data_IF_449501636613
#
_entry.id   IF_449501636613
#
_cell.length_a   1.000
_cell.length_b   1.000
_cell.length_c   1.000
_cell.angle_alpha   90.00
_cell.angle_beta   90.00
_cell.angle_gamma   90.00
#
_symmetry.space_group_name_H-M   'P 1'
#
loop_
_entity.id
_entity.type
_entity.pdbx_description
1 polymer ?
#
# COMPACT_ATOMS: atom_id res chain seq x y z
N UNK A 1 -16.49 -32.47 10.31
CA UNK A 1 -15.69 -31.16 9.73
C UNK A 1 -15.66 -29.97 9.95
N UNK A 2 -14.79 -29.23 10.95
CA UNK A 2 -14.87 -27.60 11.28
C UNK A 2 -14.24 -26.98 10.06
N UNK A 3 -14.70 -25.92 9.43
CA UNK A 3 -14.37 -25.43 8.30
C UNK A 3 -14.19 -23.46 9.44
N UNK A 4 -13.14 -23.24 9.64
CA UNK A 4 -13.20 -21.64 9.83
C UNK A 4 -12.86 -20.94 8.83
N UNK A 5 -13.35 -19.64 8.20
CA UNK A 5 -13.62 -18.32 7.75
C UNK A 5 -13.30 -17.23 7.94
N UNK A 6 -11.77 -16.58 7.89
CA UNK A 6 -11.39 -15.99 7.99
C UNK A 6 -11.55 -15.17 7.30
N UNK A 7 -11.62 -13.52 7.38
CA UNK A 7 -11.62 -12.42 6.39
C UNK A 7 -10.68 -11.30 7.42
N UNK A 8 -10.09 -10.59 6.40
CA UNK A 8 -9.27 -9.49 6.89
C UNK A 8 -9.81 -8.13 6.41
N UNK A 9 -10.40 -7.23 7.30
CA UNK A 9 -10.85 -5.98 7.14
C UNK A 9 -9.64 -4.83 6.61
N UNK A 10 -9.78 -4.75 5.50
CA UNK A 10 -9.06 -3.39 4.82
C UNK A 10 -7.61 -4.23 4.07
N UNK A 11 -7.69 -4.97 4.34
CA UNK A 11 -6.22 -6.36 4.27
C UNK A 11 -4.99 -5.93 3.83
N UNK A 12 -5.15 -4.76 2.55
CA UNK A 12 -4.09 -3.98 1.99
C UNK A 12 -3.83 -2.25 2.78
N UNK A 13 -5.00 -2.11 3.14
CA UNK A 13 -4.43 -0.49 3.67
C UNK A 13 -3.99 -0.52 5.36
N UNK A 14 -4.32 -1.90 6.11
CA UNK A 14 -3.62 -2.70 6.94
C UNK A 14 -2.69 -2.53 7.30
N UNK A 15 -1.29 -3.13 5.92
CA UNK A 15 -0.28 -3.85 6.21
C UNK A 15 0.94 -2.71 6.48
N UNK A 16 1.86 -2.71 7.28
CA UNK A 16 2.60 -2.29 8.40
C UNK A 16 3.77 -1.92 7.26
N UNK A 17 4.04 -0.55 6.46
CA UNK A 17 5.27 -0.59 5.68
C UNK A 17 6.60 -0.82 5.91
N UNK A 18 6.80 -1.36 7.39
CA UNK A 18 8.37 -1.17 7.82
C UNK A 18 8.45 -2.32 8.28
N UNK A 19 7.45 -3.54 8.28
CA UNK A 19 7.47 -5.04 8.19
C UNK A 19 7.75 -5.22 6.73
N UNK A 20 6.72 -4.91 5.95
CA UNK A 20 6.64 -5.08 4.30
C UNK A 20 8.56 -5.22 3.50
N UNK A 21 9.13 -3.99 3.91
CA UNK A 21 10.35 -3.38 3.38
C UNK A 21 11.10 -4.31 4.01
N UNK A 22 11.08 -5.07 5.41
CA UNK A 22 11.87 -5.83 5.57
C UNK A 22 11.83 -7.30 4.88
N UNK A 23 11.03 -7.75 5.01
CA UNK A 23 9.96 -9.25 4.33
C UNK A 23 10.34 -8.59 2.70
N UNK A 24 10.31 -7.62 1.85
CA UNK A 24 10.85 -7.68 0.65
C UNK A 24 12.18 -7.86 0.35
N UNK A 25 13.00 -6.74 1.30
CA UNK A 25 14.56 -7.58 1.44
C UNK A 25 15.42 -8.58 1.77
N UNK A 26 14.58 -9.54 2.41
CA UNK A 26 14.58 -10.72 2.66
C UNK A 26 14.23 -11.47 1.27
N UNK A 27 13.50 -11.08 0.44
CA UNK A 27 13.33 -12.23 -0.53
C UNK A 27 14.26 -11.07 -2.06
N UNK A 28 15.12 -10.85 -1.20
CA UNK A 28 16.61 -10.45 -3.26
C UNK A 28 15.75 -8.79 -3.41
N UNK A 29 15.14 -7.82 -3.02
CA UNK A 29 14.27 -6.89 -3.90
C UNK A 29 15.38 -5.86 -2.59
N UNK A 30 16.43 -5.07 -3.45
CA UNK A 30 17.27 -4.19 -2.90
C UNK A 30 17.41 -3.25 -4.19
N UNK A 31 18.09 -1.98 -3.08
CA UNK A 31 18.81 -0.93 -4.14
C UNK A 31 17.46 -0.15 -5.20
N UNK A 32 17.38 -0.17 -5.85
CA UNK A 32 16.54 1.30 -6.55
C UNK A 32 15.44 0.70 -6.98
N UNK A 33 15.02 -0.20 -6.94
CA UNK A 33 13.81 -1.06 -7.18
C UNK A 33 13.07 -0.93 -5.95
N UNK A 34 13.55 -1.03 -4.47
CA UNK A 34 13.04 -0.75 -3.20
C UNK A 34 12.97 0.47 -2.94
N UNK A 35 13.51 1.24 -3.32
CA UNK A 35 14.02 3.01 -3.54
C UNK A 35 12.62 3.37 -3.94
N UNK A 36 12.71 2.72 -4.89
CA UNK A 36 11.36 3.30 -5.96
C UNK A 36 10.41 2.83 -5.44
N UNK A 37 10.03 1.89 -4.91
CA UNK A 37 9.02 1.36 -4.48
C UNK A 37 8.51 1.96 -3.22
N UNK A 38 9.17 2.05 -2.32
CA UNK A 38 9.36 3.24 -0.78
C UNK A 38 8.77 4.64 -1.42
N UNK A 39 9.32 4.93 -2.33
CA UNK A 39 8.88 6.22 -2.63
C UNK A 39 7.61 6.24 -2.99
N UNK A 40 6.93 5.33 -3.71
CA UNK A 40 5.45 5.40 -3.95
C UNK A 40 4.52 5.31 -2.95
N UNK A 41 5.12 4.92 -2.00
CA UNK A 41 4.46 5.40 -0.64
C UNK A 41 4.22 6.18 -0.10
N UNK A 42 5.36 7.07 -0.08
CA UNK A 42 5.27 8.02 0.49
C UNK A 42 4.85 9.51 -0.16
N UNK A 43 4.22 9.89 0.70
CA UNK A 43 3.16 10.92 0.67
C UNK A 43 2.31 11.18 -0.49
N UNK A 44 1.42 9.88 -0.57
CA UNK A 44 0.90 10.16 -1.91
C UNK A 44 -0.40 10.70 -1.55
N UNK A 45 -0.48 11.85 -2.72
CA UNK A 45 -1.30 12.72 -2.81
C UNK A 45 -2.72 12.17 -3.60
N UNK A 46 -4.12 11.79 -3.31
CA UNK A 46 -5.34 11.59 -3.81
C UNK A 46 -6.05 12.49 -4.14
N UNK A 47 -7.23 12.35 -5.66
CA UNK A 47 -8.35 13.19 -5.81
C UNK A 47 -8.88 11.99 -6.80
N UNK A 48 -10.03 12.50 -6.04
CA UNK A 48 -11.23 12.01 -6.97
C UNK A 48 -11.93 12.68 -7.52
N UNK A 49 -12.10 12.21 -9.07
CA UNK A 49 -12.37 12.42 -10.06
C UNK A 49 -14.37 11.95 -10.48
N UNK A 50 -14.74 12.99 -10.45
CA UNK A 50 -16.94 12.75 -10.87
C UNK A 50 -16.83 13.13 -12.62
N UNK A 51 -17.05 12.15 -13.49
CA UNK A 51 -17.25 12.77 -14.82
C UNK A 51 -16.02 13.90 -15.23
N UNK A 52 -16.59 15.09 -15.14
CA UNK A 52 -15.25 16.25 -15.93
C UNK A 52 -14.94 16.83 -14.79
N UNK A 53 -14.84 16.34 -13.93
CA UNK A 53 -14.27 17.16 -12.67
C UNK A 53 -13.86 16.73 -11.45
N UNK A 54 -12.80 17.15 -10.80
CA UNK A 54 -11.80 16.80 -10.34
C UNK A 54 -11.98 17.58 -9.23
N UNK A 55 -11.68 16.79 -8.46
CA UNK A 55 -12.01 17.08 -6.42
C UNK A 55 -10.65 17.80 -5.77
N UNK A 56 -10.97 17.73 -4.45
CA UNK A 56 -9.55 18.44 -3.92
C UNK A 56 -8.69 17.27 -4.00
N UNK A 57 -7.44 17.23 -3.06
CA UNK A 57 -6.54 16.69 -2.69
C UNK A 57 -6.74 16.29 -1.28
N UNK A 58 -6.30 14.67 -1.42
CA UNK A 58 -6.24 14.78 0.22
C UNK A 58 -5.11 13.60 0.25
N UNK A 59 -4.91 12.98 1.37
CA UNK A 59 -3.64 12.36 2.23
C UNK A 59 -4.51 11.16 2.73
N UNK A 60 -3.76 9.90 2.53
CA UNK A 60 -4.11 8.94 3.27
C UNK A 60 -3.41 8.78 4.80
#
# INVERSE_FOLDING_TARGET
>A
LIIMQIDFSKAFDSVDHETLWDFLMSYGLHGRILDSLKASYADVKFRVKLGNKLGPEFTV
#
